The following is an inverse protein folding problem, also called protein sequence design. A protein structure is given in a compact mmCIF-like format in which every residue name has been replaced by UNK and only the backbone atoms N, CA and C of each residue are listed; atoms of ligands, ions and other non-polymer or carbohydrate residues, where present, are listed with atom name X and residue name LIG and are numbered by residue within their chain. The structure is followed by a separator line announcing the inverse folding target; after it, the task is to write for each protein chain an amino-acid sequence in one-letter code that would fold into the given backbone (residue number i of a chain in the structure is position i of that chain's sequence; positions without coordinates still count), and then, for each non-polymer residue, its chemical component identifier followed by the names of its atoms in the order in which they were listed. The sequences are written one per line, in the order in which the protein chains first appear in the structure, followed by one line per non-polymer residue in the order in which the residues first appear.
data_IF_648672691898
#
_entry.id   IF_648672691898
#
_cell.length_a   1.000
_cell.length_b   1.000
_cell.length_c   1.000
_cell.angle_alpha   90.00
_cell.angle_beta   90.00
_cell.angle_gamma   90.00
#
_symmetry.space_group_name_H-M   'P 1'
#
loop_
_entity.id
_entity.type
_entity.pdbx_description
1 polymer ?
#
# COMPACT_ATOMS: atom_id res chain seq x y z
N UNK A 1 19.35 0.07 -9.04
CA UNK A 1 17.69 -1.12 -8.86
C UNK A 1 17.61 -1.40 -7.46
N UNK A 2 17.34 -0.27 -6.31
CA UNK A 2 17.33 -0.29 -5.00
C UNK A 2 15.88 -1.17 -4.78
N UNK A 3 15.98 -2.79 -4.19
CA UNK A 3 14.77 -3.67 -4.24
C UNK A 3 14.64 -3.35 -2.86
N UNK A 4 13.78 -2.21 -2.54
CA UNK A 4 12.85 -1.74 -1.54
C UNK A 4 12.62 -3.10 -0.87
N UNK A 5 13.15 -3.17 0.51
CA UNK A 5 13.08 -4.26 1.77
C UNK A 5 11.56 -4.34 2.12
N UNK A 6 10.97 -5.40 2.42
CA UNK A 6 9.55 -5.62 3.02
C UNK A 6 9.64 -5.08 3.96
N UNK A 7 8.88 -4.37 4.69
CA UNK A 7 8.26 -3.68 6.00
C UNK A 7 7.70 -4.25 6.76
N UNK A 8 7.54 -4.66 7.45
CA UNK A 8 6.52 -4.89 8.68
C UNK A 8 5.38 -3.71 9.35
N UNK A 9 4.10 -4.02 8.82
CA UNK A 9 3.35 -2.84 9.02
C UNK A 9 1.90 -3.10 8.90
N UNK A 10 1.03 -2.47 10.10
CA UNK A 10 -0.74 -2.28 9.53
C UNK A 10 -0.94 -1.56 8.65
N UNK A 11 -2.13 -1.91 7.72
CA UNK A 11 -2.76 -1.17 6.40
C UNK A 11 -4.07 -1.15 7.58
N UNK A 12 -3.99 -0.11 7.22
CA UNK A 12 -5.84 0.45 7.59
C UNK A 12 -6.42 1.16 6.56
N UNK A 13 -7.69 0.30 6.57
CA UNK A 13 -8.18 1.25 5.17
C UNK A 13 -9.79 1.33 5.78
N UNK A 14 -10.26 2.57 4.67
CA UNK A 14 -11.05 3.14 5.03
C UNK A 14 -11.70 4.20 4.13
N UNK A 15 -13.21 4.90 4.18
CA UNK A 15 -13.54 5.57 3.00
C UNK A 15 -12.78 6.81 2.69
N UNK A 16 -11.84 7.41 3.29
CA UNK A 16 -11.08 8.25 3.38
C UNK A 16 -9.44 8.19 2.75
N UNK A 17 -9.19 7.08 3.19
CA UNK A 17 -7.85 6.78 2.57
C UNK A 17 -7.31 5.10 2.85
N UNK A 18 -5.81 4.88 2.64
CA UNK A 18 -5.22 3.90 2.98
C UNK A 18 -3.99 4.56 3.96
N UNK A 19 -3.67 3.58 5.23
CA UNK A 19 -2.87 4.16 6.08
C UNK A 19 -1.77 2.93 6.24
N UNK A 20 -0.90 3.55 6.33
CA UNK A 20 0.32 2.11 6.56
C UNK A 20 1.20 2.52 8.05
N UNK A 21 1.18 1.71 8.56
CA UNK A 21 1.92 2.29 9.95
C UNK A 21 2.49 1.17 10.23
N UNK A 22 4.13 1.14 10.34
CA UNK A 22 5.33 0.65 10.99
C UNK A 22 4.94 -0.34 12.03
N UNK A 23 5.07 -1.77 12.05
CA UNK A 23 4.79 -2.22 13.81
C UNK A 23 5.69 -1.49 14.65
N UNK A 24 6.98 -1.78 14.23
CA UNK A 24 8.16 -1.02 15.31
C UNK A 24 8.00 0.15 15.44
N UNK A 25 8.13 1.13 14.69
CA UNK A 25 8.32 2.37 15.28
C UNK A 25 7.36 3.77 15.24
N UNK A 26 6.31 2.57 14.77
CA UNK A 26 4.73 3.59 14.79
C UNK A 26 4.82 4.28 13.68
N UNK A 27 5.69 4.58 12.67
CA UNK A 27 5.45 5.77 12.09
C UNK A 27 5.16 5.58 10.65
N UNK A 28 4.25 6.49 10.28
CA UNK A 28 3.40 6.79 9.28
C UNK A 28 4.12 6.75 8.07
N UNK A 29 4.08 5.21 6.93
CA UNK A 29 4.85 4.78 5.75
C UNK A 29 3.72 5.28 4.45
N UNK A 30 2.75 5.18 4.67
CA UNK A 30 1.57 5.48 3.15
C UNK A 30 0.95 6.63 3.96
N UNK A 31 0.17 7.51 3.96
CA UNK A 31 -1.38 8.05 3.75
C UNK A 31 -1.97 8.26 1.89
N UNK A 32 -2.61 7.70 2.16
CA UNK A 32 -3.34 7.80 0.56
C UNK A 32 -4.82 8.20 0.71
N UNK A 33 -4.98 9.41 0.02
CA UNK A 33 -6.72 9.37 -0.02
C UNK A 33 -6.72 8.40 -1.43
N UNK A 34 -8.17 7.98 -0.81
CA UNK A 34 -9.37 6.46 -1.55
C UNK A 34 -8.83 7.56 -3.18
N UNK A 35 -9.61 9.31 -2.86
CA UNK A 35 -9.64 9.48 -4.62
C UNK A 35 -8.54 9.69 -5.66
N UNK A 36 -7.27 9.41 -5.22
CA UNK A 36 -6.13 9.36 -5.50
C UNK A 36 -5.66 7.99 -6.01
N UNK A 37 -6.16 6.74 -6.17
CA UNK A 37 -6.21 5.52 -6.13
C UNK A 37 -7.44 5.46 -7.37
N UNK A 38 -6.62 4.95 -8.29
CA UNK A 38 -7.13 4.60 -9.70
C UNK A 38 -7.21 2.79 -9.61
N UNK A 39 -7.21 1.88 -9.48
CA UNK A 39 -7.10 0.71 -9.32
C UNK A 39 -6.36 -0.16 -8.33
N UNK A 40 -6.99 -1.13 -7.97
CA UNK A 40 -6.45 -1.98 -6.99
C UNK A 40 -6.74 -3.50 -7.49
N UNK A 41 -5.61 -4.29 -7.25
CA UNK A 41 -5.73 -5.47 -7.44
C UNK A 41 -5.21 -7.07 -6.81
N UNK A 42 -6.16 -7.91 -6.67
CA UNK A 42 -5.34 -9.29 -5.68
C UNK A 42 -4.40 -9.40 -6.96
N UNK A 43 -2.67 -9.86 -6.60
CA UNK A 43 -1.69 -11.04 -6.73
C UNK A 43 -2.52 -12.23 -7.29
N UNK A 44 -2.24 -12.82 -8.76
CA UNK A 44 -2.68 -14.10 -9.53
C UNK A 44 -2.06 -15.07 -8.77
N UNK A 45 -0.39 -15.02 -8.44
CA UNK A 45 0.89 -15.89 -8.05
C UNK A 45 1.12 -16.03 -6.45
N UNK A 46 0.42 -14.77 -5.85
CA UNK A 46 0.48 -14.56 -3.94
C UNK A 46 -1.45 -14.66 -4.26
N UNK A 47 -1.78 -15.61 -3.50
CA UNK A 47 -2.99 -15.48 -2.54
C UNK A 47 -3.54 -13.97 -1.88
N UNK A 48 -1.94 -14.14 -0.59
CA UNK A 48 -2.26 -12.69 0.28
C UNK A 48 -1.96 -11.84 -0.30
N UNK A 49 -1.38 -11.54 -1.59
CA UNK A 49 -0.91 -10.61 -2.37
C UNK A 49 -2.33 -9.27 -2.77
N UNK A 50 -1.72 -7.92 -2.45
CA UNK A 50 -2.81 -6.95 -2.96
C UNK A 50 -1.97 -5.86 -3.37
N UNK A 51 -2.16 -5.25 -4.34
CA UNK A 51 -1.75 -3.91 -4.52
C UNK A 51 -2.10 -2.69 -5.34
N UNK A 52 -1.95 -1.86 -4.97
CA UNK A 52 -2.83 -0.40 -5.91
C UNK A 52 -2.41 0.30 -6.65
N UNK A 53 -2.74 1.04 -7.49
CA UNK A 53 -2.07 1.73 -8.36
C UNK A 53 -2.57 3.53 -7.83
N UNK A 54 -1.57 3.84 -7.64
CA UNK A 54 -2.30 5.70 -7.25
C UNK A 54 -1.52 6.73 -8.25
N UNK A 55 -2.13 8.15 -8.24
CA UNK A 55 -1.31 8.74 -9.28
C UNK A 55 -0.95 10.02 -7.97
N UNK A 56 0.17 9.78 -8.13
CA UNK A 56 0.86 11.40 -7.12
C UNK A 56 1.08 12.57 -7.46
N UNK A 57 -0.12 13.56 -7.14
CA UNK A 57 0.07 14.70 -7.32
C UNK A 57 1.57 15.34 -7.38
N UNK A 58 2.40 15.47 -6.39
CA UNK A 58 3.67 15.91 -6.22
C UNK A 58 4.39 15.89 -7.43
N UNK A 59 4.47 14.15 -7.84
CA UNK A 59 6.11 13.69 -8.84
C UNK A 59 5.12 13.91 -9.99
N UNK A 60 4.02 13.93 -10.28
CA UNK A 60 2.91 13.72 -11.48
C UNK A 60 3.52 12.22 -12.19
N UNK A 61 3.93 11.08 -11.01
CA UNK A 61 3.84 9.88 -12.12
C UNK A 61 2.66 9.06 -11.41
N UNK A 62 2.41 7.96 -11.87
CA UNK A 62 2.13 6.71 -11.34
C UNK A 62 2.38 5.95 -10.55
N UNK A 63 2.66 5.67 -9.05
CA UNK A 63 2.81 4.74 -8.45
C UNK A 63 1.86 3.47 -8.19
N UNK A 64 2.81 2.57 -7.88
CA UNK A 64 2.28 0.94 -7.84
C UNK A 64 2.71 0.85 -6.23
N UNK A 65 1.79 0.21 -5.37
CA UNK A 65 2.03 -0.24 -3.79
C UNK A 65 1.87 -1.66 -3.67
N UNK A 66 2.27 -2.93 -3.19
CA UNK A 66 2.55 -4.16 -3.26
C UNK A 66 2.27 -4.41 -1.74
N UNK A 67 1.38 -5.16 -1.47
CA UNK A 67 1.76 -5.27 0.04
C UNK A 67 0.88 -7.02 -0.02
N UNK A 68 1.67 -7.64 0.84
CA UNK A 68 1.57 -9.32 1.25
C UNK A 68 0.79 -9.46 2.93
N UNK A 69 -0.36 -9.49 2.90
CA UNK A 69 -0.95 -10.16 3.85
C UNK A 69 -0.29 -11.20 5.18
N UNK A 70 -0.48 -10.85 5.93
CA UNK A 70 0.19 -11.92 7.03
C UNK A 70 -0.81 -12.72 7.80
N UNK A 71 -1.53 -12.17 8.62
CA UNK A 71 -3.30 -12.46 9.18
C UNK A 71 -4.11 -12.64 7.84
N UNK A 72 -5.12 -13.30 8.18
CA UNK A 72 -6.60 -13.49 7.75
C UNK A 72 -7.71 -12.66 8.21
N UNK A 73 -8.01 -11.67 7.54
CA UNK A 73 -9.12 -10.76 7.72
C UNK A 73 -10.15 -10.73 9.09
#
# INVERSE_FOLDING_TARGET
NSRRRPVRAVLSVSGDGLRVIEDETKGLIVDQTIEKVSFCAPDRNHEKGFSYICRDGTTKRWMCHGFLALKES
#
